data_IF_186423491872
#
_entry.id   IF_186423491872
#
_cell.length_a   1.000
_cell.length_b   1.000
_cell.length_c   1.000
_cell.angle_alpha   90.00
_cell.angle_beta   90.00
_cell.angle_gamma   90.00
#
_symmetry.space_group_name_H-M   'P 1'
#
loop_
_entity.id
_entity.type
_entity.pdbx_description
1 polymer ?
#
# COMPACT_ATOMS: atom_id res chain seq x y z
N UNK A 1 5.14 5.15 64.59
CA UNK A 1 4.39 5.72 63.73
C UNK A 1 5.71 5.87 62.22
N UNK A 2 5.53 5.12 61.25
CA UNK A 2 5.95 5.66 60.02
C UNK A 2 5.07 5.71 58.91
N UNK A 3 4.62 6.61 58.19
CA UNK A 3 3.57 6.88 57.42
C UNK A 3 4.89 7.10 55.76
N UNK A 4 4.42 5.77 54.93
CA UNK A 4 4.53 5.53 53.71
C UNK A 4 3.90 6.42 52.75
N UNK A 5 4.32 7.06 52.11
CA UNK A 5 3.66 8.43 50.77
C UNK A 5 3.89 6.98 50.00
N UNK A 6 2.35 6.76 49.20
CA UNK A 6 2.50 5.73 47.72
C UNK A 6 2.32 7.25 47.17
N UNK A 7 3.36 6.98 46.20
CA UNK A 7 3.32 8.26 44.66
C UNK A 7 2.58 7.59 43.68
N UNK A 8 0.98 8.04 43.52
CA UNK A 8 0.51 7.36 42.19
C UNK A 8 0.75 8.14 41.00
N UNK A 9 1.55 6.97 40.65
CA UNK A 9 1.84 7.75 39.12
C UNK A 9 0.76 7.54 37.91
N UNK A 10 0.19 8.81 37.58
CA UNK A 10 -1.23 8.71 36.61
C UNK A 10 -0.32 8.05 35.35
N UNK A 11 -0.87 6.91 34.88
CA UNK A 11 0.05 6.73 33.63
C UNK A 11 -0.35 7.49 32.55
N UNK A 12 -0.14 8.24 31.47
CA UNK A 12 -0.67 8.67 30.37
C UNK A 12 -1.17 7.04 29.38
N UNK A 13 -2.25 6.69 29.30
CA UNK A 13 -2.82 5.73 28.62
C UNK A 13 -3.08 7.07 27.21
N UNK A 14 -2.35 6.73 26.15
CA UNK A 14 -2.85 7.45 24.77
C UNK A 14 -3.62 6.93 24.03
N UNK A 15 -4.68 7.69 23.87
CA UNK A 15 -5.92 8.00 23.25
C UNK A 15 -5.47 7.01 21.60
N UNK A 16 -5.29 5.86 21.27
CA UNK A 16 -5.11 5.93 20.17
C UNK A 16 -6.04 6.91 18.89
N UNK A 17 -5.54 7.49 18.53
CA UNK A 17 -5.95 7.82 17.29
C UNK A 17 -6.79 7.55 16.25
N UNK A 18 -7.88 7.46 16.55
CA UNK A 18 -8.56 6.69 15.32
C UNK A 18 -8.30 6.79 13.85
N UNK A 19 -7.84 5.65 13.02
CA UNK A 19 -7.35 6.33 12.15
C UNK A 19 -8.59 6.07 11.11
N UNK A 20 -8.82 7.35 9.77
CA UNK A 20 -9.95 7.97 9.73
C UNK A 20 -10.69 6.64 8.77
N UNK A 21 -12.13 6.40 8.56
CA UNK A 21 -12.22 5.85 7.61
C UNK A 21 -12.67 6.18 6.95
N UNK A 22 -12.52 7.46 6.39
CA UNK A 22 -12.89 7.98 5.03
C UNK A 22 -12.09 7.86 4.04
N UNK A 23 -12.61 7.69 2.99
CA UNK A 23 -11.77 7.56 1.49
C UNK A 23 -11.14 8.79 1.25
N UNK A 24 -10.10 8.64 1.35
CA UNK A 24 -8.78 9.87 0.95
C UNK A 24 -8.74 10.02 -0.56
N UNK A 25 -8.40 10.82 -1.63
CA UNK A 25 -7.73 11.21 -2.71
C UNK A 25 -6.17 10.99 -2.71
N UNK A 26 -5.91 10.02 -3.21
CA UNK A 26 -4.23 9.94 -3.15
C UNK A 26 -4.13 9.96 -4.72
N UNK A 27 -1.96 10.07 -4.85
CA UNK A 27 -1.52 10.85 -5.92
C UNK A 27 -2.31 9.63 -6.93
N UNK A 28 -2.96 9.59 -8.27
CA UNK A 28 -3.34 9.12 -9.04
C UNK A 28 -2.16 8.15 -9.64
N UNK A 29 -2.76 6.85 -10.27
CA UNK A 29 -1.75 6.00 -11.23
C UNK A 29 -1.82 6.78 -12.79
N UNK A 30 -0.02 6.49 -12.49
CA UNK A 30 0.50 7.56 -14.07
C UNK A 30 -0.19 6.77 -15.65
N UNK A 31 -0.46 5.09 -15.29
CA UNK A 31 -1.01 5.01 -16.39
C UNK A 31 -2.58 4.35 -16.20
N UNK A 32 -3.85 4.84 -16.50
CA UNK A 32 -4.84 4.36 -16.48
C UNK A 32 -4.84 3.14 -16.75
N UNK A 33 -5.89 2.49 -16.07
CA UNK A 33 -5.87 1.01 -16.54
C UNK A 33 -7.12 0.27 -15.34
N UNK A 34 -8.15 -0.69 -16.29
CA UNK A 34 -8.40 -1.31 -15.09
C UNK A 34 -8.08 -3.16 -14.93
N UNK A 35 -9.14 -3.67 -14.16
CA UNK A 35 -8.37 -5.37 -14.05
C UNK A 35 -6.51 -5.24 -13.53
N UNK A 36 -6.52 -4.24 -13.16
CA UNK A 36 -4.74 -4.46 -12.59
C UNK A 36 -5.24 -5.35 -11.02
N UNK A 37 -3.52 -6.03 -11.11
CA UNK A 37 -3.44 -6.73 -9.87
C UNK A 37 -2.24 -6.27 -9.08
N UNK A 38 -2.93 -6.13 -7.48
CA UNK A 38 -2.01 -4.99 -6.32
C UNK A 38 -1.85 -6.06 -5.33
N UNK A 39 -0.65 -6.15 -4.83
CA UNK A 39 -0.31 -6.19 -3.44
C UNK A 39 0.86 -5.54 -3.08
N UNK A 40 1.03 -5.89 -1.65
CA UNK A 40 2.44 -5.24 -0.84
C UNK A 40 3.03 -5.93 -0.76
N UNK A 41 4.43 -5.46 -1.14
CA UNK A 41 5.90 -5.76 -0.69
C UNK A 41 6.77 -4.68 -0.06
N UNK A 42 7.64 -4.87 1.11
CA UNK A 42 7.89 -4.33 1.54
C UNK A 42 7.07 -3.31 1.91
N UNK A 43 7.31 -1.77 1.96
CA UNK A 43 6.27 -0.84 2.87
C UNK A 43 5.59 -0.24 1.21
N UNK A 44 5.63 -0.68 0.08
CA UNK A 44 4.92 -0.12 -0.69
C UNK A 44 4.00 -1.06 -1.60
N UNK A 45 2.75 -0.41 -2.09
CA UNK A 45 1.81 -1.23 -3.00
C UNK A 45 2.35 -1.43 -4.47
N UNK A 46 2.60 -2.41 -5.01
CA UNK A 46 2.08 -2.77 -6.53
C UNK A 46 1.72 -3.11 -7.11
N UNK A 47 1.19 -2.43 -8.13
CA UNK A 47 0.56 -2.30 -9.32
C UNK A 47 0.78 -2.88 -10.56
N UNK A 48 0.38 -4.19 -10.77
CA UNK A 48 0.61 -4.81 -12.43
C UNK A 48 -0.28 -5.26 -13.23
N UNK A 49 0.09 -5.29 -14.13
CA UNK A 49 -1.00 -5.60 -15.38
C UNK A 49 -1.81 -4.96 -15.65
N UNK A 50 -3.08 -5.35 -16.25
CA UNK A 50 -4.47 -4.50 -16.14
C UNK A 50 -4.82 -4.47 -17.49
N UNK A 51 -5.86 -4.21 -17.91
CA UNK A 51 -6.40 -4.00 -19.27
C UNK A 51 -6.26 -2.41 -19.89
N UNK A 52 -5.99 -2.06 -20.65
CA UNK A 52 -5.50 -0.77 -21.60
C UNK A 52 -6.45 -0.82 -22.30
N UNK A 53 -7.27 0.41 -22.99
CA UNK A 53 -8.33 0.31 -23.86
C UNK A 53 -7.61 0.61 -25.07
N UNK A 54 -6.43 0.87 -25.70
CA UNK A 54 -5.76 0.83 -26.54
C UNK A 54 -4.81 -0.07 -26.34
N UNK A 55 -4.16 -1.21 -25.88
CA UNK A 55 -3.12 -2.17 -26.29
C UNK A 55 -3.61 -3.76 -25.32
N UNK A 56 -4.49 -3.80 -24.96
CA UNK A 56 -5.48 -5.15 -24.32
C UNK A 56 -4.66 -5.18 -23.03
N UNK A 57 -4.47 -6.31 -22.78
CA UNK A 57 -3.29 -6.90 -21.52
C UNK A 57 -1.95 -5.90 -21.47
N UNK A 58 -1.94 -5.20 -20.29
CA UNK A 58 -0.76 -4.82 -20.02
C UNK A 58 0.49 -5.54 -19.37
N UNK A 59 1.90 -5.01 -20.07
CA UNK A 59 3.07 -5.43 -18.62
C UNK A 59 3.40 -4.27 -17.82
N UNK A 60 2.38 -3.36 -17.63
CA UNK A 60 2.75 -2.40 -17.33
C UNK A 60 3.01 -2.36 -15.53
N UNK A 61 3.92 -2.50 -14.94
CA UNK A 61 4.44 -2.41 -13.35
C UNK A 61 4.35 -0.93 -12.63
N UNK A 62 4.17 -0.86 -11.15
CA UNK A 62 4.13 0.64 -10.79
C UNK A 62 3.96 0.36 -9.29
N UNK A 63 5.03 0.69 -8.40
CA UNK A 63 4.92 0.50 -7.07
C UNK A 63 4.49 2.18 -6.73
N UNK A 64 3.57 2.14 -5.80
CA UNK A 64 2.99 3.55 -4.56
C UNK A 64 3.65 3.28 -3.52
N UNK A 65 4.56 4.41 -2.89
CA UNK A 65 4.83 4.96 -1.77
C UNK A 65 4.01 5.63 -0.82
N UNK A 66 3.06 4.85 0.09
CA UNK A 66 2.18 5.74 0.52
C UNK A 66 3.22 6.63 1.70
N UNK A 67 4.15 6.66 2.46
CA UNK A 67 4.34 7.17 2.76
C UNK A 67 5.14 8.99 2.12
N UNK A 68 4.85 8.66 0.92
CA UNK A 68 5.86 9.53 -0.13
C UNK A 68 4.22 10.60 -1.06
N UNK A 69 3.37 9.68 -0.67
CA UNK A 69 2.01 10.05 -1.42
C UNK A 69 2.71 10.19 -3.24
N UNK A 70 3.62 9.23 -3.72
CA UNK A 70 3.68 8.80 -5.20
C UNK A 70 4.09 7.73 -5.37
N UNK A 71 4.37 7.99 -7.11
CA UNK A 71 4.57 6.43 -7.72
C UNK A 71 5.48 6.40 -8.76
N UNK A 72 6.72 5.31 -8.58
CA UNK A 72 7.71 4.98 -9.07
C UNK A 72 7.10 3.89 -10.26
N UNK A 73 7.91 3.97 -11.31
CA UNK A 73 7.92 2.74 -12.64
C UNK A 73 8.74 1.76 -12.42
N UNK A 74 8.56 0.48 -11.92
CA UNK A 74 9.07 -0.85 -12.11
C UNK A 74 9.42 -1.06 -13.07
N UNK A 75 10.36 -2.10 -13.45
CA UNK A 75 10.42 -2.92 -14.66
C UNK A 75 9.16 -3.61 -14.95
N UNK A 76 8.85 -3.56 -16.28
CA UNK A 76 7.74 -4.50 -17.20
C UNK A 76 7.65 -5.87 -17.03
N UNK A 77 6.79 -6.89 -16.82
CA UNK A 77 6.12 -7.85 -17.09
C UNK A 77 6.82 -8.80 -17.69
N UNK A 78 7.04 -9.67 -18.14
CA UNK A 78 7.62 -10.34 -19.24
C UNK A 78 6.07 -10.90 -20.12
N UNK A 79 5.21 -10.61 -19.74
CA UNK A 79 3.75 -11.11 -20.40
C UNK A 79 2.54 -10.05 -20.06
N UNK A 80 1.64 -9.51 -20.87
CA UNK A 80 1.05 -8.96 -20.26
C UNK A 80 -0.29 -9.85 -19.65
N UNK A 81 -0.70 -9.32 -18.21
CA UNK A 81 -1.69 -10.00 -17.26
C UNK A 81 -2.86 -9.00 -17.05
N UNK A 82 -4.10 -9.18 -17.27
CA UNK A 82 -4.92 -8.70 -16.28
C UNK A 82 -6.04 -9.99 -15.97
N UNK A 83 -6.99 -9.92 -15.15
CA UNK A 83 -8.24 -10.76 -14.09
C UNK A 83 -7.07 -11.73 -13.40
N UNK A 84 -5.47 -11.28 -13.04
CA UNK A 84 -4.88 -12.61 -12.21
C UNK A 84 -5.18 -11.51 -10.56
N UNK A 85 -3.87 -12.41 -10.09
CA UNK A 85 -3.96 -12.49 -8.42
C UNK A 85 -2.66 -12.69 -8.21
N UNK A 86 -2.14 -11.35 -7.19
CA UNK A 86 -0.76 -11.69 -6.73
C UNK A 86 -0.43 -11.57 -5.39
N UNK A 87 0.50 -12.22 -5.14
CA UNK A 87 0.71 -12.05 -3.35
C UNK A 87 2.30 -11.55 -3.09
N UNK A 88 2.71 -10.54 -1.83
CA UNK A 88 3.82 -10.49 -1.70
C UNK A 88 3.95 -11.43 -0.62
N UNK A 89 5.33 -11.87 -0.81
CA UNK A 89 6.29 -12.57 -0.16
C UNK A 89 7.85 -12.36 0.69
N UNK A 90 7.71 -11.28 1.77
CA UNK A 90 8.97 -10.69 2.07
C UNK A 90 9.27 -9.95 0.87
N UNK A 91 10.41 -9.90 0.07
CA UNK A 91 10.83 -8.66 -0.76
C UNK A 91 10.05 -8.95 -2.47
N UNK A 92 9.83 -10.55 -2.51
CA UNK A 92 9.01 -11.17 -3.60
C UNK A 92 7.62 -10.34 -4.10
N UNK A 93 7.47 -10.72 -5.24
CA UNK A 93 6.28 -11.31 -5.76
C UNK A 93 5.93 -11.84 -6.44
N UNK A 94 4.71 -12.49 -6.39
CA UNK A 94 4.20 -13.85 -6.97
C UNK A 94 2.53 -13.26 -7.98
#
# INVERSE_FOLDING_TARGET
>A
MRVACVLLALALVPLGVAASTAWETRAPLPLPRTEVVAATVGDEIVVLGGLTLERGASRRADAYSPARNSWRRLPDLPVGVHHSMAVGVGTRLY
#
